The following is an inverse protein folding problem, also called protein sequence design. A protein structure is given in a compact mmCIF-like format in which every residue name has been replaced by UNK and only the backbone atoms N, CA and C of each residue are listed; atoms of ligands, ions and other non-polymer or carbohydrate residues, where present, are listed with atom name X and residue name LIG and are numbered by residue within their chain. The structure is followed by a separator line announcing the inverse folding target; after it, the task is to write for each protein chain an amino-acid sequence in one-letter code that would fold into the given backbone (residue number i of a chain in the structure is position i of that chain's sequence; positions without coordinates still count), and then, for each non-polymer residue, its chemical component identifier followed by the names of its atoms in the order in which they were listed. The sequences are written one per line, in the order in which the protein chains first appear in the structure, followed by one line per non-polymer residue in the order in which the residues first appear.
data_IF_174455860264
#
_entry.id   IF_174455860264
#
_cell.length_a   1.000
_cell.length_b   1.000
_cell.length_c   1.000
_cell.angle_alpha   90.00
_cell.angle_beta   90.00
_cell.angle_gamma   90.00
#
_symmetry.space_group_name_H-M   'P 1'
#
loop_
_entity.id
_entity.type
_entity.pdbx_description
1 polymer ?
#
# COMPACT_ATOMS: atom_id res chain seq x y z
N UNK A 1 40.64 16.70 5.53
CA UNK A 1 41.09 15.76 6.76
C UNK A 1 40.84 14.75 6.14
N UNK A 2 41.35 13.80 5.34
CA UNK A 2 40.47 12.15 5.87
C UNK A 2 41.54 11.02 6.50
N UNK A 3 40.49 10.80 7.97
CA UNK A 3 40.70 10.29 8.97
C UNK A 3 40.73 8.87 8.49
N UNK A 4 41.60 8.03 8.15
CA UNK A 4 41.64 6.56 8.25
C UNK A 4 42.63 5.88 9.18
N UNK A 5 41.57 5.78 10.11
CA UNK A 5 42.72 4.83 11.65
C UNK A 5 42.70 3.49 10.70
N UNK A 6 44.07 2.65 10.72
CA UNK A 6 44.32 1.53 10.84
C UNK A 6 44.17 0.44 11.74
N UNK A 7 43.52 0.70 12.54
CA UNK A 7 43.24 0.27 13.88
C UNK A 7 44.29 0.29 14.91
N UNK A 8 45.00 0.70 15.00
CA UNK A 8 46.20 1.36 15.94
C UNK A 8 45.66 2.43 16.87
N UNK A 9 44.63 3.01 17.10
CA UNK A 9 43.88 3.82 17.91
C UNK A 9 42.72 3.16 18.65
N UNK A 10 43.61 3.11 20.02
CA UNK A 10 42.89 2.42 20.93
C UNK A 10 42.01 3.42 22.24
N UNK A 11 41.77 4.37 21.71
CA UNK A 11 40.70 4.77 22.44
C UNK A 11 39.53 6.18 21.40
N UNK A 12 38.76 5.55 21.54
CA UNK A 12 37.63 5.99 20.79
C UNK A 12 37.14 6.94 22.01
N UNK A 13 36.61 8.19 21.41
CA UNK A 13 36.31 9.38 22.22
C UNK A 13 34.49 9.95 21.24
N UNK A 14 33.68 9.96 21.75
CA UNK A 14 31.96 10.28 21.84
C UNK A 14 31.97 11.32 22.33
N UNK A 15 31.09 12.32 22.14
CA UNK A 15 30.62 13.64 22.86
C UNK A 15 31.48 13.67 24.37
N UNK A 16 32.96 13.69 23.71
CA UNK A 16 33.87 13.73 24.97
C UNK A 16 34.58 12.82 25.87
N UNK A 17 33.28 11.86 25.77
CA UNK A 17 33.78 10.66 26.43
C UNK A 17 34.56 9.34 26.28
N UNK A 18 35.42 8.68 26.60
CA UNK A 18 36.18 7.36 26.43
C UNK A 18 34.83 6.54 25.97
N UNK A 19 35.02 5.72 25.02
CA UNK A 19 33.99 4.57 24.99
C UNK A 19 34.69 3.83 24.10
N UNK A 20 34.73 2.35 24.02
CA UNK A 20 35.15 1.08 23.57
C UNK A 20 35.12 0.89 22.43
N UNK A 21 33.75 1.36 21.52
CA UNK A 21 33.65 1.24 20.26
C UNK A 21 32.59 2.42 19.55
N UNK A 22 33.16 3.24 18.39
CA UNK A 22 32.24 3.95 17.96
C UNK A 22 30.89 3.36 16.35
N UNK A 23 30.22 3.09 16.35
CA UNK A 23 29.45 2.30 15.70
C UNK A 23 29.50 3.31 14.23
N UNK A 24 29.08 2.97 12.81
CA UNK A 24 28.64 4.16 12.02
C UNK A 24 27.69 4.58 12.15
N UNK A 25 27.05 4.74 12.75
CA UNK A 25 25.62 5.78 13.53
C UNK A 25 25.85 6.61 14.42
N UNK A 26 27.59 6.48 14.56
CA UNK A 26 28.50 7.76 15.65
C UNK A 26 27.25 7.50 17.15
N UNK A 27 27.04 5.94 17.53
CA UNK A 27 26.95 5.77 18.99
C UNK A 27 27.66 4.80 19.38
N UNK A 28 27.88 4.81 20.76
CA UNK A 28 28.53 3.93 21.36
C UNK A 28 27.92 3.00 22.49
N UNK A 29 26.39 2.91 21.76
CA UNK A 29 26.15 1.94 22.50
C UNK A 29 25.28 0.71 21.95
N UNK A 30 24.13 -0.55 22.11
CA UNK A 30 23.91 -1.44 21.56
C UNK A 30 24.15 -1.11 19.86
N UNK A 31 25.03 -2.22 19.42
CA UNK A 31 24.99 -2.25 18.06
C UNK A 31 24.13 -2.36 17.22
N UNK A 32 23.01 -0.97 16.77
CA UNK A 32 21.57 -1.60 16.47
C UNK A 32 21.64 -1.75 14.55
N UNK A 33 23.44 -1.50 14.31
CA UNK A 33 23.36 -2.25 13.37
C UNK A 33 23.53 -4.05 13.34
N UNK A 34 23.30 -4.87 14.05
CA UNK A 34 22.88 -6.24 14.20
C UNK A 34 21.16 -6.37 14.72
N UNK A 35 20.63 -5.41 15.10
CA UNK A 35 19.05 -5.77 15.69
C UNK A 35 18.43 -6.67 14.54
N UNK A 36 18.32 -8.00 14.92
CA UNK A 36 17.71 -9.16 14.44
C UNK A 36 16.30 -8.33 14.15
N UNK A 37 15.26 -9.04 13.03
CA UNK A 37 13.97 -8.54 13.41
C UNK A 37 13.50 -9.79 14.11
N UNK A 38 12.18 -8.86 15.20
CA UNK A 38 11.57 -9.72 16.35
C UNK A 38 10.41 -10.34 15.16
N UNK A 39 10.58 -11.53 15.45
CA UNK A 39 9.36 -12.64 14.58
C UNK A 39 8.02 -11.96 15.33
N UNK A 40 7.75 -11.42 16.49
CA UNK A 40 6.45 -10.70 17.01
C UNK A 40 6.49 -9.27 15.41
N UNK A 41 7.04 -9.30 15.08
CA UNK A 41 7.07 -7.85 14.38
C UNK A 41 7.07 -7.98 12.69
N UNK A 42 7.27 -9.73 12.19
CA UNK A 42 6.57 -9.91 11.24
C UNK A 42 4.75 -9.81 10.63
N UNK A 43 4.53 -9.92 9.32
CA UNK A 43 3.48 -9.31 9.20
C UNK A 43 2.45 -8.77 9.81
N UNK A 44 2.79 -7.57 10.40
CA UNK A 44 2.61 -6.02 11.10
C UNK A 44 1.76 -5.44 10.38
N UNK A 45 3.21 -4.75 9.29
CA UNK A 45 2.69 -4.32 8.78
C UNK A 45 3.22 -4.00 6.98
N UNK A 46 2.44 -3.81 6.07
CA UNK A 46 2.14 -3.84 5.09
C UNK A 46 2.50 -2.85 4.09
N UNK A 47 2.50 -2.52 2.80
CA UNK A 47 2.62 -1.68 1.60
C UNK A 47 0.87 -1.90 1.13
N UNK A 48 0.42 -0.39 0.92
CA UNK A 48 -1.02 -0.73 0.05
C UNK A 48 -0.80 -0.97 -1.17
N UNK A 49 -2.03 -0.96 -1.85
CA UNK A 49 -2.36 -1.17 -2.84
C UNK A 49 -1.53 -0.48 -3.88
N UNK A 50 -1.31 -0.43 -5.37
CA UNK A 50 -0.87 0.37 -6.40
C UNK A 50 -1.49 0.44 -7.64
N UNK A 51 -2.39 1.24 -7.82
CA UNK A 51 -3.36 1.35 -9.04
C UNK A 51 -2.83 1.84 -9.99
N UNK A 52 -1.65 2.19 -10.85
CA UNK A 52 -1.12 2.93 -11.55
C UNK A 52 -2.29 3.01 -12.68
N UNK A 53 -2.83 4.39 -12.73
CA UNK A 53 -3.83 4.28 -13.74
C UNK A 53 -5.19 5.26 -12.88
N UNK A 54 -6.39 5.09 -13.69
CA UNK A 54 -7.65 5.72 -13.48
C UNK A 54 -8.70 4.83 -12.84
N UNK A 55 -8.20 4.17 -12.31
CA UNK A 55 -8.75 3.19 -11.51
C UNK A 55 -9.88 3.56 -10.77
N UNK A 56 -9.84 4.83 -9.82
CA UNK A 56 -10.40 5.33 -8.89
C UNK A 56 -11.67 6.20 -9.70
N UNK A 57 -12.91 6.37 -9.16
CA UNK A 57 -14.07 6.65 -9.08
C UNK A 57 -14.60 7.43 -8.45
N UNK A 58 -15.34 8.20 -8.66
CA UNK A 58 -16.05 9.54 -7.74
C UNK A 58 -17.32 8.37 -6.72
N UNK A 59 -17.48 8.48 -5.76
CA UNK A 59 -18.31 7.88 -4.53
C UNK A 59 -19.78 7.82 -4.87
N UNK A 60 -20.46 9.29 -6.06
CA UNK A 60 -22.00 9.44 -6.44
C UNK A 60 -21.69 8.10 -7.96
N UNK A 61 -20.90 8.11 -8.66
CA UNK A 61 -20.89 7.20 -9.61
C UNK A 61 -20.47 5.62 -8.88
N UNK A 62 -20.07 5.63 -7.57
CA UNK A 62 -19.76 4.24 -7.49
C UNK A 62 -21.59 3.52 -6.82
N UNK A 63 -21.88 4.35 -5.76
CA UNK A 63 -22.97 4.64 -5.53
C UNK A 63 -24.16 3.87 -6.36
N UNK A 64 -24.04 4.76 -7.73
CA UNK A 64 -25.37 4.15 -8.78
C UNK A 64 -24.92 2.90 -9.19
N UNK A 65 -23.28 2.48 -9.39
CA UNK A 65 -23.26 1.04 -10.12
C UNK A 65 -24.01 0.29 -9.30
N UNK A 66 -23.31 0.47 -7.82
CA UNK A 66 -23.59 -0.69 -7.24
C UNK A 66 -25.23 -1.32 -7.26
N UNK A 67 -25.94 -0.04 -7.38
CA UNK A 67 -27.37 -1.03 -7.28
C UNK A 67 -27.73 -1.46 -8.64
N UNK A 68 -26.56 -1.28 -9.37
CA UNK A 68 -27.18 -2.10 -10.98
C UNK A 68 -26.81 -3.92 -11.32
N UNK A 69 -27.61 -4.11 -11.98
CA UNK A 69 -27.31 -5.78 -11.81
C UNK A 69 -25.88 -5.69 -12.67
N UNK A 70 -25.68 -7.20 -13.14
CA UNK A 70 -24.67 -7.45 -13.95
C UNK A 70 -25.01 -8.78 -14.30
N UNK A 71 -24.62 -8.78 -15.74
CA UNK A 71 -25.13 -10.24 -16.59
C UNK A 71 -25.02 -11.64 -16.29
N UNK A 72 -24.20 -11.59 -15.16
CA UNK A 72 -23.34 -13.23 -14.44
C UNK A 72 -24.65 -13.36 -13.33
N UNK A 73 -25.12 -12.44 -12.72
CA UNK A 73 -26.04 -12.34 -11.60
C UNK A 73 -25.31 -11.73 -10.03
N UNK A 74 -23.76 -11.61 -10.30
CA UNK A 74 -23.12 -11.01 -9.12
C UNK A 74 -23.21 -9.45 -8.78
N UNK A 75 -22.92 -9.24 -7.98
CA UNK A 75 -23.18 -7.75 -7.56
C UNK A 75 -22.06 -6.53 -7.77
N UNK A 76 -21.60 -5.46 -8.26
CA UNK A 76 -20.88 -5.01 -8.64
C UNK A 76 -19.62 -4.78 -7.08
N UNK A 77 -20.46 -5.06 -5.50
CA UNK A 77 -20.07 -4.69 -4.56
C UNK A 77 -19.01 -5.76 -4.44
N UNK A 78 -18.45 -6.94 -5.25
CA UNK A 78 -17.60 -7.31 -5.40
C UNK A 78 -16.27 -7.05 -6.01
N UNK A 79 -16.47 -5.97 -6.70
CA UNK A 79 -15.09 -5.43 -7.29
C UNK A 79 -15.08 -4.00 -7.17
N UNK A 80 -16.03 -3.14 -6.91
CA UNK A 80 -16.05 -1.87 -5.91
C UNK A 80 -15.93 -1.31 -4.72
N UNK A 81 -15.21 -1.03 -3.99
CA UNK A 81 -14.54 -0.75 -2.94
C UNK A 81 -14.46 0.86 -2.40
N UNK A 82 -14.71 1.07 -1.27
CA UNK A 82 -14.03 2.05 -1.10
C UNK A 82 -12.27 2.88 -0.99
N UNK A 83 -11.89 3.75 -1.11
CA UNK A 83 -10.72 3.72 -1.59
C UNK A 83 -9.59 5.02 -0.55
N UNK A 84 -9.14 5.19 0.19
CA UNK A 84 -8.15 5.47 1.16
C UNK A 84 -6.70 5.92 0.86
N UNK A 85 -6.62 7.19 0.65
CA UNK A 85 -5.11 7.74 0.51
C UNK A 85 -4.59 8.36 1.36
N UNK A 86 -3.23 8.93 1.13
CA UNK A 86 -2.48 9.89 2.10
C UNK A 86 -3.52 11.05 2.27
N UNK A 87 -3.61 11.49 0.92
CA UNK A 87 -4.48 12.96 1.31
C UNK A 87 -5.84 12.90 1.62
N UNK A 88 -6.54 11.59 2.00
CA UNK A 88 -7.66 11.34 2.61
C UNK A 88 -7.62 11.40 3.83
N UNK A 89 -6.63 11.34 5.02
CA UNK A 89 -6.07 11.51 6.02
C UNK A 89 -5.72 12.62 6.93
N UNK A 90 -4.91 13.29 5.72
CA UNK A 90 -4.48 14.64 6.09
C UNK A 90 -5.56 15.81 5.71
N UNK A 91 -6.54 15.65 4.52
CA UNK A 91 -7.57 16.17 4.48
C UNK A 91 -9.01 16.19 4.18
N UNK A 92 -9.87 16.46 4.59
CA UNK A 92 -11.56 16.24 4.43
C UNK A 92 -11.85 16.12 2.84
N UNK A 93 -11.30 15.46 2.70
CA UNK A 93 -11.39 14.88 0.76
C UNK A 93 -12.97 14.34 0.87
N UNK A 94 -13.40 14.52 -0.98
CA UNK A 94 -14.36 13.29 -0.74
C UNK A 94 -14.11 12.27 -0.87
N UNK A 95 -14.80 11.06 -0.85
CA UNK A 95 -15.07 10.11 -0.15
C UNK A 95 -14.76 9.02 -1.83
N UNK A 96 -13.64 7.97 -2.31
CA UNK A 96 -13.31 7.93 -3.26
C UNK A 96 -13.31 6.71 -3.14
N UNK A 97 -13.59 6.00 -4.01
CA UNK A 97 -13.91 4.58 -4.61
C UNK A 97 -12.87 3.89 -5.97
N UNK A 98 -12.64 2.66 -5.80
CA UNK A 98 -11.56 1.75 -6.69
C UNK A 98 -12.09 0.83 -7.22
N UNK A 99 -12.37 0.78 -8.89
CA UNK A 99 -12.36 -0.52 -9.04
C UNK A 99 -11.15 -1.20 -8.90
N UNK A 100 -11.36 -2.90 -7.95
CA UNK A 100 -10.91 -3.64 -7.31
C UNK A 100 -11.15 -4.79 -7.48
N UNK A 101 -10.30 -5.67 -9.19
CA UNK A 101 -10.89 -7.32 -9.37
C UNK A 101 -9.75 -8.33 -8.57
N UNK A 102 -9.63 -7.75 -7.41
CA UNK A 102 -8.52 -8.50 -7.33
C UNK A 102 -7.04 -8.61 -7.42
N UNK A 103 -6.40 -9.99 -6.92
CA UNK A 103 -5.23 -10.12 -7.07
C UNK A 103 -5.02 -11.07 -8.69
N UNK A 104 -5.84 -11.62 -8.95
CA UNK A 104 -5.73 -12.83 -10.19
C UNK A 104 -7.19 -12.93 -11.08
N UNK A 105 -8.22 -11.82 -10.68
CA UNK A 105 -9.49 -12.24 -11.67
C UNK A 105 -9.17 -12.05 -13.49
N UNK A 106 -9.30 -13.18 -13.85
CA UNK A 106 -9.14 -13.26 -15.51
C UNK A 106 -10.42 -12.01 -16.15
N UNK A 107 -9.46 -11.61 -17.20
CA UNK A 107 -10.55 -10.59 -18.41
C UNK A 107 -11.95 -11.30 -18.37
N UNK A 108 -11.76 -12.68 -18.90
CA UNK A 108 -13.15 -13.05 -19.12
C UNK A 108 -13.85 -13.21 -18.10
N UNK A 109 -13.90 -12.62 -16.72
CA UNK A 109 -14.41 -12.64 -15.09
C UNK A 109 -14.85 -11.12 -15.32
N UNK A 110 -13.93 -10.33 -15.13
CA UNK A 110 -14.34 -8.72 -15.63
C UNK A 110 -14.68 -8.49 -16.06
N UNK A 111 -14.88 -8.52 -17.17
CA UNK A 111 -15.86 -8.62 -18.27
C UNK A 111 -17.23 -8.30 -17.85
N UNK A 112 -17.54 -9.33 -17.34
CA UNK A 112 -19.29 -9.41 -16.89
C UNK A 112 -19.61 -8.24 -15.65
N UNK A 113 -18.53 -7.61 -15.00
CA UNK A 113 -18.61 -6.59 -14.12
C UNK A 113 -19.11 -5.24 -15.63
N UNK A 114 -20.11 -4.77 -15.84
CA UNK A 114 -20.05 -4.15 -17.52
C UNK A 114 -19.68 -2.75 -17.61
N UNK A 115 -19.97 -2.16 -15.80
CA UNK A 115 -19.65 -0.80 -15.57
C UNK A 115 -17.93 -0.48 -14.94
N UNK A 116 -17.73 -1.24 -14.34
CA UNK A 116 -16.29 -1.15 -13.83
C UNK A 116 -15.30 -1.56 -14.98
N UNK A 117 -15.97 -2.73 -15.67
CA UNK A 117 -15.18 -2.99 -16.99
C UNK A 117 -14.83 -2.10 -17.74
N UNK A 118 -15.80 -1.76 -18.59
CA UNK A 118 -16.41 -0.38 -19.43
C UNK A 118 -15.37 1.01 -18.72
N UNK A 119 -15.11 1.19 -17.68
CA UNK A 119 -14.09 2.34 -17.07
C UNK A 119 -12.75 1.89 -17.61
N UNK A 120 -12.30 0.51 -16.83
CA UNK A 120 -10.84 0.64 -17.22
C UNK A 120 -10.29 -0.10 -18.33
N UNK A 121 -11.48 -0.32 -19.12
CA UNK A 121 -11.17 -0.46 -20.39
C UNK A 121 -10.61 1.06 -21.24
N UNK A 122 -11.80 1.98 -21.24
CA UNK A 122 -12.06 3.07 -21.89
C UNK A 122 -10.44 4.01 -20.72
N UNK A 123 -10.52 4.28 -19.96
CA UNK A 123 -9.62 4.97 -18.96
C UNK A 123 -8.40 4.33 -18.47
N UNK A 124 -8.22 2.75 -17.96
CA UNK A 124 -6.51 3.09 -17.76
C UNK A 124 -6.02 2.04 -18.85
N UNK A 125 -6.67 0.94 -19.54
CA UNK A 125 -6.13 0.69 -20.57
C UNK A 125 -5.27 1.46 -21.52
N UNK A 126 -5.69 2.64 -22.04
CA UNK A 126 -4.88 2.86 -22.82
C UNK A 126 -3.87 3.90 -22.61
N UNK A 127 -3.56 4.31 -20.96
CA UNK A 127 -2.42 4.98 -20.24
C UNK A 127 -1.47 3.80 -20.18
N UNK A 128 -2.19 2.37 -19.89
CA UNK A 128 -1.11 0.75 -19.34
C UNK A 128 -0.22 0.87 -20.69
N UNK A 129 -0.98 0.77 -21.89
CA UNK A 129 -0.52 0.30 -22.94
C UNK A 129 1.12 1.13 -23.65
N UNK A 130 1.15 2.20 -23.03
CA UNK A 130 2.33 3.18 -23.61
C UNK A 130 3.25 2.49 -22.13
N UNK A 131 3.35 1.35 -21.24
CA UNK A 131 4.10 1.23 -20.18
C UNK A 131 5.14 0.63 -20.56
N UNK A 132 6.37 0.64 -20.22
CA UNK A 132 7.56 -0.51 -20.68
C UNK A 132 7.80 -1.90 -19.66
N UNK A 133 6.85 -1.79 -18.48
CA UNK A 133 6.63 -2.85 -18.12
C UNK A 133 5.80 -3.96 -18.46
N UNK A 134 5.92 -5.00 -19.03
CA UNK A 134 4.92 -6.41 -19.66
C UNK A 134 3.88 -7.03 -19.18
N UNK A 135 4.26 -7.06 -17.42
CA UNK A 135 3.30 -7.47 -16.57
C UNK A 135 1.64 -6.55 -16.92
N UNK A 136 2.28 -5.09 -16.46
CA UNK A 136 0.89 -4.25 -16.54
C UNK A 136 0.45 -4.23 -17.62
N UNK A 137 0.89 -4.18 -18.67
CA UNK A 137 0.07 -4.38 -20.32
C UNK A 137 -0.81 -5.66 -19.88
N UNK A 138 0.12 -6.53 -20.35
CA UNK A 138 -0.53 -7.40 -20.02
C UNK A 138 -1.96 -8.09 -19.52
N UNK A 139 -2.00 -7.49 -18.15
CA UNK A 139 -2.92 -7.48 -16.72
C UNK A 139 -3.48 -5.76 -17.25
N UNK A 140 -3.40 -5.14 -18.05
CA UNK A 140 -3.76 -3.99 -17.42
C UNK A 140 -5.29 -3.84 -16.79
N UNK A 141 -6.51 -4.65 -16.88
CA UNK A 141 -7.22 -4.44 -15.89
C UNK A 141 -7.18 -4.54 -14.30
N UNK A 142 -6.33 -5.42 -13.84
CA UNK A 142 -5.99 -5.56 -12.11
C UNK A 142 -5.11 -4.14 -11.97
N UNK A 143 -4.45 -3.96 -10.76
CA UNK A 143 -3.79 -3.56 -9.89
C UNK A 143 -2.68 -3.80 -10.09
N UNK A 144 -1.50 -2.72 -10.24
CA UNK A 144 -0.24 -2.90 -10.65
C UNK A 144 0.69 -3.67 -9.22
N UNK A 145 0.12 -3.28 -8.25
CA UNK A 145 0.21 -4.17 -7.46
C UNK A 145 -0.90 -4.60 -6.38
N UNK A 146 -1.45 -5.62 -6.38
CA UNK A 146 -2.31 -6.12 -5.73
C UNK A 146 -2.32 -6.42 -4.37
N UNK A 147 -1.24 -6.51 -4.21
CA UNK A 147 -0.71 -7.01 -2.54
C UNK A 147 -1.29 -8.30 -2.18
N UNK A 148 -1.30 -9.10 -2.82
CA UNK A 148 -1.94 -10.54 -2.00
C UNK A 148 -1.59 -11.15 -0.75
N UNK A 149 -0.30 -10.73 0.04
CA UNK A 149 0.09 -10.82 1.16
C UNK A 149 -0.28 -10.25 2.45
N UNK A 150 -0.84 -8.75 2.02
CA UNK A 150 -1.40 -8.05 2.60
C UNK A 150 -3.16 -8.53 2.73
N UNK A 151 -3.80 -8.57 1.63
CA UNK A 151 -4.99 -8.96 1.74
C UNK A 151 -5.20 -10.28 2.39
N UNK A 152 -4.25 -11.42 2.23
CA UNK A 152 -4.64 -12.44 3.07
C UNK A 152 -4.42 -12.21 4.26
N UNK A 153 -3.74 -11.78 4.97
CA UNK A 153 -3.59 -11.16 6.43
C UNK A 153 -4.39 -10.14 6.94
N UNK A 154 -5.46 -9.30 6.06
CA UNK A 154 -6.49 -9.04 6.61
C UNK A 154 -8.04 -10.11 6.07
N UNK A 155 -7.44 -11.30 6.02
CA UNK A 155 -9.19 -11.99 6.16
C UNK A 155 -9.30 -12.17 7.78
N UNK A 156 -10.45 -12.35 7.99
CA UNK A 156 -10.97 -12.39 9.44
C UNK A 156 -11.25 -11.17 10.20
N UNK A 157 -10.66 -10.02 9.92
CA UNK A 157 -10.64 -8.95 10.34
C UNK A 157 -11.11 -7.84 10.34
N UNK A 158 -12.08 -7.37 11.05
CA UNK A 158 -12.29 -6.42 10.95
C UNK A 158 -12.27 -4.70 10.76
N UNK A 159 -10.74 -4.52 11.16
CA UNK A 159 -10.68 -3.28 10.95
C UNK A 159 -9.25 -3.33 11.03
N UNK A 160 -8.36 -2.35 10.45
CA UNK A 160 -6.70 -2.29 10.66
C UNK A 160 -6.44 -0.73 10.60
N UNK A 161 -5.38 -0.85 11.28
CA UNK A 161 -4.84 0.74 11.25
C UNK A 161 -3.97 1.49 9.87
N UNK A 162 -3.89 2.56 9.66
CA UNK A 162 -3.13 3.60 8.60
C UNK A 162 -2.36 3.91 9.11
N UNK A 163 -1.68 4.49 8.42
CA UNK A 163 -0.60 5.91 8.80
C UNK A 163 -0.01 6.37 7.03
N UNK A 164 0.09 7.84 6.73
CA UNK A 164 0.26 8.06 5.58
C UNK A 164 2.08 8.15 6.12
N UNK A 165 2.45 7.60 4.91
CA UNK A 165 4.13 7.33 4.32
C UNK A 165 4.88 8.41 4.79
N UNK A 166 4.30 9.41 4.13
CA UNK A 166 5.06 11.11 4.69
C UNK A 166 4.41 12.07 5.28
N UNK A 167 4.30 12.71 6.35
CA UNK A 167 3.19 13.41 6.81
C UNK A 167 4.19 14.34 8.10
N UNK A 168 4.33 15.83 8.21
CA UNK A 168 5.18 16.52 9.11
C UNK A 168 4.57 15.84 10.54
N UNK A 169 3.56 15.00 11.06
CA UNK A 169 2.98 14.70 11.96
C UNK A 169 2.47 13.02 11.97
N UNK A 170 2.82 12.03 12.18
CA UNK A 170 2.27 10.76 12.22
C UNK A 170 1.05 10.73 12.86
N UNK A 171 0.26 10.09 11.89
CA UNK A 171 -1.59 10.07 12.12
C UNK A 171 -1.92 8.79 12.11
N UNK A 172 -2.22 8.13 13.00
CA UNK A 172 -2.88 6.54 13.33
C UNK A 172 -4.37 6.74 12.96
N UNK A 173 -4.95 5.97 12.17
CA UNK A 173 -7.00 6.13 11.44
C UNK A 173 -7.04 4.25 11.18
N UNK A 174 -7.87 3.94 12.40
CA UNK A 174 -8.69 3.18 12.72
C UNK A 174 -9.74 3.09 10.92
N UNK A 175 -9.62 2.14 9.75
CA UNK A 175 -10.53 1.48 8.49
C UNK A 175 -11.02 0.22 8.73
N UNK A 176 -12.30 0.37 8.21
CA UNK A 176 -12.77 -1.33 7.89
C UNK A 176 -11.96 -1.70 6.96
N UNK A 177 -12.11 -3.52 7.04
CA UNK A 177 -10.91 -4.12 6.14
C UNK A 177 -11.55 -4.13 5.06
N UNK A 178 -12.87 -3.90 4.63
CA UNK A 178 -13.61 -3.37 3.40
C UNK A 178 -12.63 -2.29 2.10
N UNK A 179 -11.99 -1.83 3.26
CA UNK A 179 -11.40 -0.13 2.11
C UNK A 179 -9.99 -0.88 2.02
N UNK A 180 -10.28 -0.13 1.03
CA UNK A 180 -8.92 -0.47 0.10
C UNK A 180 -7.36 0.55 0.30
N UNK A 181 -6.89 0.09 0.62
CA UNK A 181 -5.31 1.49 1.26
C UNK A 181 -4.54 1.45 -0.06
N UNK A 182 -4.30 2.80 -0.24
CA UNK A 182 -3.04 3.55 -1.24
C UNK A 182 -1.65 2.86 -0.92
N UNK A 183 -0.74 2.76 -1.32
CA UNK A 183 0.47 2.46 -1.15
C UNK A 183 1.16 3.24 -0.80
N UNK A 184 1.26 4.82 -0.17
CA UNK A 184 1.01 5.77 0.51
C UNK A 184 0.63 5.82 1.45
N UNK A 185 0.10 4.92 1.79
CA UNK A 185 -0.59 4.52 3.46
C UNK A 185 -0.11 3.08 4.05
N UNK A 186 1.15 2.94 4.55
CA UNK A 186 1.02 1.38 4.74
C UNK A 186 -0.24 1.15 5.75
N UNK A 187 -0.86 -0.40 6.03
CA UNK A 187 -1.32 -0.27 7.06
C UNK A 187 -0.94 -1.46 7.84
N UNK A 188 -1.48 -1.61 9.16
CA UNK A 188 -0.86 -2.45 10.44
C UNK A 188 -1.60 -3.08 10.66
N UNK A 189 -1.43 -4.30 10.96
CA UNK A 189 -2.41 -5.42 11.87
C UNK A 189 -2.08 -5.36 13.51
N UNK A 190 -3.40 -5.03 13.88
CA UNK A 190 -3.30 -5.15 15.22
C UNK A 190 -4.10 -6.26 15.93
N UNK A 191 -3.29 -7.42 16.44
CA UNK A 191 -4.07 -8.74 17.24
C UNK A 191 -4.92 -8.51 18.44
#
# INVERSE_FOLDING_TARGET
MIGFDDGTEKTHTLDGKTVPVIHPNLTSAADTTIAKQLAANSDISFKGTCKAGAMDIPEGDALNWLRLPNPHGKPNSDVLRPWINASAIVRRNPNQWIIDFGTGMKLSEAVNYELPHKHVLLDVKPEREKSNEPPIVAKWWLMARPRPEFRQAIIGIHRYLITPRVAKHRIFQWVDSIVIPDDGIPPFLSS
#
